data_IF_025932185473
#
_entry.id   IF_025932185473
#
_cell.length_a   1.000
_cell.length_b   1.000
_cell.length_c   1.000
_cell.angle_alpha   90.00
_cell.angle_beta   90.00
_cell.angle_gamma   90.00
#
_symmetry.space_group_name_H-M   'P 1'
#
loop_
_entity.id
_entity.type
_entity.pdbx_description
1 polymer ?
#
# COMPACT_ATOMS: atom_id res chain seq x y z
N UNK A 1 -24.55 11.28 -14.15
CA UNK A 1 -23.16 12.31 -13.89
C UNK A 1 -24.25 13.43 -13.14
N UNK A 2 -25.44 13.66 -13.19
CA UNK A 2 -25.97 14.55 -12.12
C UNK A 2 -25.89 14.83 -10.89
N UNK A 3 -26.11 13.53 -10.13
CA UNK A 3 -25.79 13.31 -9.11
C UNK A 3 -24.64 13.32 -8.48
N UNK A 4 -23.46 12.88 -9.02
CA UNK A 4 -22.04 13.28 -8.78
C UNK A 4 -21.96 14.81 -8.30
N UNK A 5 -22.05 15.35 -9.08
CA UNK A 5 -21.81 16.88 -9.54
C UNK A 5 -22.68 17.37 -8.16
N UNK A 6 -23.66 16.95 -8.06
CA UNK A 6 -24.79 17.63 -7.00
C UNK A 6 -24.31 17.54 -5.46
N UNK A 7 -23.22 15.84 -5.28
CA UNK A 7 -23.02 15.81 -4.36
C UNK A 7 -21.40 16.21 -4.12
N UNK A 8 -20.85 16.47 -5.13
CA UNK A 8 -19.55 17.22 -4.82
C UNK A 8 -19.48 18.88 -4.08
N UNK A 9 -20.78 19.50 -5.08
CA UNK A 9 -21.37 20.68 -4.45
C UNK A 9 -21.82 20.65 -3.04
N UNK A 10 -22.75 19.72 -2.61
CA UNK A 10 -23.42 19.78 -1.53
C UNK A 10 -22.00 19.52 -0.61
N UNK A 11 -21.60 18.13 -0.42
CA UNK A 11 -20.81 17.53 1.06
C UNK A 11 -19.53 18.32 0.54
N UNK A 12 -18.93 18.36 -0.18
CA UNK A 12 -17.32 18.76 -0.86
C UNK A 12 -17.62 20.66 -0.17
N UNK A 13 -18.37 21.24 -0.90
CA UNK A 13 -18.55 22.98 -0.79
C UNK A 13 -18.99 22.92 1.24
N UNK A 14 -19.69 22.15 1.51
CA UNK A 14 -20.15 21.98 2.97
C UNK A 14 -18.66 21.93 3.65
N UNK A 15 -17.90 20.86 3.50
CA UNK A 15 -16.88 19.92 4.09
C UNK A 15 -15.75 21.48 4.05
N UNK A 16 -15.56 22.53 2.88
CA UNK A 16 -14.85 23.05 2.49
C UNK A 16 -15.51 24.49 3.49
N UNK A 17 -16.61 24.75 3.91
CA UNK A 17 -17.07 25.62 4.61
C UNK A 17 -16.74 25.75 5.90
N UNK A 18 -16.60 24.15 6.59
CA UNK A 18 -16.47 23.45 8.31
C UNK A 18 -14.77 24.76 8.11
N UNK A 19 -13.93 24.54 7.46
CA UNK A 19 -12.46 24.84 7.62
C UNK A 19 -12.69 25.97 8.52
N UNK A 20 -13.58 27.17 7.95
CA UNK A 20 -14.14 28.21 8.13
C UNK A 20 -14.79 28.72 10.12
N UNK A 21 -15.24 27.50 10.32
CA UNK A 21 -15.63 27.55 11.78
C UNK A 21 -14.95 26.52 12.55
N UNK A 22 -13.73 25.87 11.73
CA UNK A 22 -12.84 25.35 12.74
C UNK A 22 -12.11 26.07 14.07
N UNK A 23 -12.17 25.32 15.21
CA UNK A 23 -11.52 25.99 16.18
C UNK A 23 -10.46 25.29 16.94
N UNK A 24 -9.56 25.38 16.92
CA UNK A 24 -8.59 24.90 17.45
C UNK A 24 -9.02 24.28 18.87
N UNK A 25 -8.48 22.74 19.07
CA UNK A 25 -8.33 21.90 20.41
C UNK A 25 -7.93 22.87 21.29
N UNK A 26 -8.39 22.80 22.66
CA UNK A 26 -7.86 23.49 23.94
C UNK A 26 -7.83 22.21 24.83
N UNK A 27 -6.96 22.74 26.36
CA UNK A 27 -6.74 21.67 27.19
C UNK A 27 -6.24 20.27 26.81
N UNK A 28 -7.18 18.84 27.27
CA UNK A 28 -6.37 17.72 27.17
C UNK A 28 -6.24 17.38 25.71
N UNK A 29 -7.52 17.58 24.42
CA UNK A 29 -7.33 17.20 23.02
C UNK A 29 -6.06 17.94 22.09
N UNK A 30 -5.53 19.26 22.86
CA UNK A 30 -4.42 19.86 22.23
C UNK A 30 -3.06 19.03 22.73
N UNK A 31 -2.92 18.48 23.67
CA UNK A 31 -2.26 18.15 24.62
C UNK A 31 -1.48 16.50 23.76
N UNK A 32 -2.62 15.68 23.31
CA UNK A 32 -2.73 14.97 22.66
C UNK A 32 -2.61 14.81 21.43
N UNK A 33 -3.22 15.96 20.72
CA UNK A 33 -2.67 16.30 19.24
C UNK A 33 -1.43 16.93 19.26
N UNK A 34 -0.28 17.33 20.18
CA UNK A 34 1.04 17.73 20.18
C UNK A 34 1.66 16.79 20.38
N UNK A 35 1.45 15.23 20.88
CA UNK A 35 2.03 13.99 21.13
C UNK A 35 1.85 12.94 20.25
N UNK A 36 0.77 13.24 19.26
CA UNK A 36 0.64 13.17 17.78
C UNK A 36 1.43 13.00 17.32
N UNK A 37 1.47 14.59 16.80
CA UNK A 37 2.52 14.83 16.13
C UNK A 37 3.91 14.74 16.44
N UNK A 38 4.29 14.76 17.74
CA UNK A 38 5.41 14.19 18.16
C UNK A 38 6.14 12.97 17.73
N UNK A 39 4.96 12.24 17.79
CA UNK A 39 5.05 11.12 17.37
C UNK A 39 5.38 10.32 15.99
N UNK A 40 4.24 11.50 15.25
CA UNK A 40 4.46 10.97 13.67
C UNK A 40 5.89 11.60 13.27
N UNK A 41 6.81 12.47 13.77
CA UNK A 41 7.73 13.34 13.31
C UNK A 41 9.04 12.51 13.99
N UNK A 42 8.86 11.29 15.03
CA UNK A 42 9.53 10.76 15.35
C UNK A 42 10.41 9.83 14.49
N UNK A 43 11.30 9.49 13.69
CA UNK A 43 12.22 8.73 13.01
C UNK A 43 11.79 7.41 13.59
N UNK A 44 11.08 6.46 12.84
CA UNK A 44 11.62 4.75 12.82
C UNK A 44 12.47 4.81 12.95
N UNK A 45 13.25 4.44 13.94
CA UNK A 45 14.62 3.33 14.41
C UNK A 45 14.01 1.90 13.96
N UNK A 46 14.80 1.26 12.98
CA UNK A 46 14.43 -0.38 12.75
C UNK A 46 15.27 -1.20 14.15
N UNK A 47 14.36 -1.84 14.75
CA UNK A 47 14.73 -2.79 15.35
C UNK A 47 15.61 -3.83 14.94
N UNK A 48 17.05 -4.61 15.79
CA UNK A 48 18.14 -5.49 14.97
C UNK A 48 17.69 -6.69 14.72
N UNK A 49 17.50 -6.68 13.33
CA UNK A 49 16.73 -7.84 12.26
C UNK A 49 15.61 -7.68 11.90
N UNK A 50 14.97 -6.52 12.00
CA UNK A 50 13.44 -6.36 11.24
C UNK A 50 13.87 -6.54 9.87
N UNK A 51 14.80 -5.97 9.15
CA UNK A 51 15.40 -6.46 7.55
C UNK A 51 15.35 -7.46 7.21
N UNK A 52 16.10 -8.46 8.12
CA UNK A 52 15.36 -9.94 7.53
C UNK A 52 14.62 -10.65 7.59
N UNK A 53 13.79 -9.98 8.74
CA UNK A 53 12.12 -10.24 8.73
C UNK A 53 11.62 -10.14 7.56
N UNK A 54 11.55 -8.28 7.10
CA UNK A 54 10.87 -8.04 6.11
C UNK A 54 11.09 -8.68 5.08
N UNK A 55 12.66 -9.06 4.80
CA UNK A 55 12.79 -9.66 3.55
C UNK A 55 12.18 -10.94 3.33
N UNK A 56 12.01 -11.87 4.55
CA UNK A 56 11.36 -13.35 4.43
C UNK A 56 9.78 -12.79 4.34
N UNK A 57 9.08 -11.85 4.12
CA UNK A 57 8.13 -11.73 4.03
C UNK A 57 7.50 -11.30 2.78
N UNK A 58 8.26 -10.30 2.39
CA UNK A 58 8.77 -10.18 0.32
C UNK A 58 9.12 -11.38 -0.10
N UNK A 59 9.68 -12.34 0.54
CA UNK A 59 10.25 -13.45 -0.37
C UNK A 59 8.92 -14.41 -0.16
N UNK A 60 8.10 -14.78 0.94
CA UNK A 60 6.80 -15.45 0.98
C UNK A 60 5.95 -15.07 0.26
N UNK A 61 5.74 -13.65 0.42
CA UNK A 61 4.37 -13.09 -0.56
C UNK A 61 4.77 -12.93 -1.99
N UNK A 62 5.86 -12.74 -2.16
CA UNK A 62 5.84 -13.10 -3.70
C UNK A 62 5.90 -14.02 -4.33
N UNK A 63 6.43 -15.29 -3.26
CA UNK A 63 6.10 -16.68 -3.87
C UNK A 63 4.69 -17.00 -4.01
N UNK A 64 3.67 -16.62 -3.42
CA UNK A 64 2.24 -16.72 -3.09
C UNK A 64 2.00 -16.45 -4.30
N UNK A 65 1.83 -14.59 -4.34
CA UNK A 65 1.17 -13.95 -5.33
C UNK A 65 2.03 -14.61 -7.18
N UNK A 66 2.84 -15.27 -6.89
CA UNK A 66 3.21 -16.12 -8.54
C UNK A 66 2.60 -17.54 -8.13
N UNK A 67 2.09 -18.54 -7.54
CA UNK A 67 1.89 -19.27 -7.50
C UNK A 67 -0.29 -19.41 -7.95
N UNK A 68 -0.64 -18.05 -6.75
CA UNK A 68 -1.83 -17.95 -7.19
C UNK A 68 -1.98 -17.39 -9.03
N UNK A 69 -1.33 -16.61 -9.02
CA UNK A 69 -0.97 -15.96 -10.18
C UNK A 69 -0.78 -16.95 -11.49
N UNK A 70 -0.17 -17.62 -11.54
CA UNK A 70 0.18 -19.50 -12.55
C UNK A 70 -1.63 -20.02 -12.65
N UNK A 71 -1.84 -20.23 -11.23
CA UNK A 71 -3.16 -20.92 -11.41
C UNK A 71 -4.35 -19.99 -11.92
N UNK A 72 -4.75 -19.02 -11.51
CA UNK A 72 -5.65 -17.91 -12.35
C UNK A 72 -5.23 -18.21 -13.62
N UNK A 73 -4.35 -17.91 -14.40
CA UNK A 73 -3.69 -18.10 -16.03
C UNK A 73 -4.28 -19.09 -16.48
N UNK A 74 -4.03 -20.38 -15.54
CA UNK A 74 -4.64 -21.14 -15.85
C UNK A 74 -6.25 -21.72 -16.39
N UNK A 75 -7.21 -21.11 -15.54
CA UNK A 75 -8.65 -20.72 -15.44
C UNK A 75 -8.50 -20.28 -16.73
N UNK A 76 -8.28 -20.12 -17.95
CA UNK A 76 -8.39 -19.01 -19.42
C UNK A 76 -8.46 -20.09 -19.79
N UNK A 77 -7.66 -21.54 -19.36
CA UNK A 77 -8.21 -22.70 -20.03
C UNK A 77 -9.61 -23.44 -20.14
N UNK A 78 -10.57 -23.37 -19.37
CA UNK A 78 -11.61 -23.31 -19.41
C UNK A 78 -13.00 -22.28 -20.20
N UNK A 79 -13.16 -22.98 -21.41
CA UNK A 79 -13.87 -22.18 -21.92
C UNK A 79 -15.42 -21.46 -20.86
N UNK A 80 -15.70 -20.37 -20.87
CA UNK A 80 -16.16 -19.47 -20.41
C UNK A 80 -15.95 -17.63 -20.94
N UNK A 81 -17.52 -17.57 -20.80
CA UNK A 81 -17.81 -15.87 -21.83
C UNK A 81 -17.21 -14.85 -20.66
N UNK A 82 -16.68 -14.82 -19.32
CA UNK A 82 -16.05 -14.30 -18.79
C UNK A 82 -14.13 -14.23 -18.85
N UNK A 83 -14.12 -15.54 -19.09
CA UNK A 83 -12.64 -16.29 -19.43
C UNK A 83 -11.53 -15.35 -20.76
N UNK A 84 -12.47 -15.21 -21.68
CA UNK A 84 -11.38 -15.14 -23.01
C UNK A 84 -10.92 -13.74 -23.37
N UNK A 85 -11.04 -12.66 -22.68
CA UNK A 85 -10.52 -11.07 -22.91
C UNK A 85 -10.13 -10.05 -21.88
N UNK A 86 -10.93 -10.13 -20.78
CA UNK A 86 -10.50 -8.92 -19.56
C UNK A 86 -9.32 -9.71 -18.41
N UNK A 87 -9.71 -10.85 -18.16
CA UNK A 87 -9.62 -11.77 -16.68
C UNK A 87 -7.49 -11.60 -17.14
N UNK A 88 -7.30 -12.45 -17.89
CA UNK A 88 -5.76 -12.59 -18.02
C UNK A 88 -5.19 -11.02 -18.23
N UNK A 89 -5.59 -10.05 -18.41
CA UNK A 89 -5.06 -8.88 -18.44
C UNK A 89 -4.51 -7.87 -17.28
N UNK A 90 -5.42 -8.19 -15.78
CA UNK A 90 -5.24 -7.82 -14.55
C UNK A 90 -4.13 -8.54 -13.66
N UNK A 91 -3.96 -10.00 -14.72
CA UNK A 91 -3.50 -11.35 -13.42
C UNK A 91 -2.42 -11.04 -13.98
N UNK A 92 -1.54 -10.64 -15.25
CA UNK A 92 -0.09 -10.42 -16.09
C UNK A 92 0.28 -9.55 -15.13
N UNK A 93 -0.78 -7.95 -14.28
CA UNK A 93 -0.36 -7.15 -13.20
C UNK A 93 0.13 -7.73 -11.82
N UNK A 94 -0.50 -9.18 -11.39
CA UNK A 94 -0.25 -9.29 -10.06
C UNK A 94 1.21 -10.14 -10.48
N UNK A 95 1.08 -10.92 -11.14
CA UNK A 95 2.31 -12.01 -11.54
C UNK A 95 3.61 -10.89 -11.42
N UNK A 96 3.60 -9.81 -12.26
CA UNK A 96 4.75 -9.05 -12.21
C UNK A 96 5.38 -8.24 -11.05
N UNK A 97 4.27 -7.42 -9.93
CA UNK A 97 4.22 -7.22 -8.92
C UNK A 97 4.71 -8.43 -8.06
N UNK A 98 4.37 -9.59 -8.25
CA UNK A 98 5.15 -11.04 -7.78
C UNK A 98 6.39 -11.09 -7.48
N UNK A 99 6.91 -10.86 -8.95
CA UNK A 99 8.39 -11.52 -9.26
C UNK A 99 9.24 -10.08 -8.83
N UNK A 100 8.48 -8.83 -8.80
CA UNK A 100 9.34 -7.35 -8.02
C UNK A 100 9.94 -7.50 -6.94
N UNK A 101 8.41 -8.27 -5.88
CA UNK A 101 8.51 -8.71 -4.74
C UNK A 101 9.85 -9.99 -4.76
N UNK A 102 9.89 -10.94 -5.33
CA UNK A 102 11.19 -11.51 -5.49
C UNK A 102 12.19 -11.28 -5.46
N UNK A 103 12.17 -9.96 -6.87
CA UNK A 103 13.65 -9.22 -6.52
C UNK A 103 14.11 -8.45 -5.86
N UNK A 104 13.15 -7.45 -5.09
CA UNK A 104 13.37 -6.97 -3.86
C UNK A 104 13.64 -7.70 -2.66
N UNK A 105 13.40 -8.62 -2.44
CA UNK A 105 13.29 -9.77 -1.45
C UNK A 105 15.08 -10.12 -1.40
N UNK A 106 15.76 -10.21 -2.50
CA UNK A 106 16.73 -10.76 -2.51
C UNK A 106 18.17 -9.95 -1.87
N UNK A 107 19.01 -10.52 -1.32
CA UNK A 107 19.60 -10.25 -0.17
C UNK A 107 20.62 -8.79 -1.38
N UNK A 108 20.85 -7.73 -0.96
CA UNK A 108 21.18 -6.71 -1.43
C UNK A 108 22.66 -6.97 -0.75
N UNK A 109 23.96 -6.92 -0.96
CA UNK A 109 25.47 -7.53 -0.63
C UNK A 109 24.92 -6.13 -0.26
N UNK A 110 25.91 -6.09 1.56
CA UNK A 110 26.07 -5.31 2.48
C UNK A 110 27.03 -4.27 1.41
N UNK A 111 27.20 -2.89 1.11
CA UNK A 111 27.96 -2.36 0.90
C UNK A 111 28.93 -1.53 2.37
N UNK A 112 30.16 -2.76 1.98
CA UNK A 112 30.94 -2.12 2.91
C UNK A 112 31.12 -0.78 2.86
N UNK A 113 30.61 0.02 3.62
CA UNK A 113 31.35 1.31 4.25
C UNK A 113 31.41 1.32 5.36
N UNK A 114 32.26 0.10 5.70
CA UNK A 114 33.27 0.51 6.86
C UNK A 114 34.92 -0.23 6.67
N UNK A 115 35.35 1.02 5.73
CA UNK A 115 36.92 1.27 5.38
C UNK A 115 36.55 2.83 4.56
N UNK A 116 36.82 3.73 5.33
CA UNK A 116 37.73 5.12 5.49
C UNK A 116 37.18 5.58 6.43
#
# INVERSE_FOLDING_TARGET
MNGIIGHLVITGGFFCLTTKFYKEPVGERKAELEHFWTDVDTPVVEAAGQDEVDRQQRSMLGKLILVFGALVITMVLIPNILGTHGLPILWRGSAYRGCLLLRSAKATPALNLQTQ
#
